data_IF_164723727584
#
_entry.id   IF_164723727584
#
_cell.length_a   1.000
_cell.length_b   1.000
_cell.length_c   1.000
_cell.angle_alpha   90.00
_cell.angle_beta   90.00
_cell.angle_gamma   90.00
#
_symmetry.space_group_name_H-M   'P 1'
#
loop_
_entity.id
_entity.type
_entity.pdbx_description
1 polymer ?
#
# COMPACT_ATOMS: atom_id res chain seq x y z
N UNK A 1 -16.47 -7.65 34.37
CA UNK A 1 -15.51 -8.08 32.86
C UNK A 1 -14.69 -6.77 32.27
N UNK A 2 -13.87 -6.51 32.74
CA UNK A 2 -12.82 -5.79 31.59
C UNK A 2 -12.66 -6.06 30.67
N UNK A 3 -13.09 -5.03 29.31
CA UNK A 3 -12.89 -5.00 28.09
C UNK A 3 -11.15 -5.50 27.97
N UNK A 4 -10.69 -6.41 27.32
CA UNK A 4 -9.50 -6.70 26.61
C UNK A 4 -9.29 -5.80 26.06
N UNK A 5 -8.37 -4.85 25.82
CA UNK A 5 -7.83 -3.57 25.22
C UNK A 5 -6.70 -4.16 24.13
N UNK A 6 -6.89 -3.83 22.72
CA UNK A 6 -6.02 -4.54 21.56
C UNK A 6 -5.35 -2.94 21.44
N UNK A 7 -4.14 -2.99 21.77
CA UNK A 7 -3.30 -1.23 21.13
C UNK A 7 -3.13 -1.79 19.49
N UNK A 8 -3.34 -0.20 19.17
CA UNK A 8 -3.05 -0.43 17.40
C UNK A 8 -1.50 -1.24 17.22
N UNK A 9 -1.86 -2.31 16.24
CA UNK A 9 -0.88 -2.98 15.57
C UNK A 9 -0.46 -2.34 14.21
N UNK A 10 0.80 -2.92 13.21
CA UNK A 10 0.86 -2.92 11.81
C UNK A 10 0.14 -4.15 11.30
N UNK A 11 -0.99 -3.62 10.57
CA UNK A 11 -1.74 -4.15 9.88
C UNK A 11 -0.89 -5.01 8.49
N UNK A 12 -0.49 -4.46 7.55
CA UNK A 12 0.28 -4.51 7.10
C UNK A 12 1.65 -3.22 6.45
N UNK A 13 2.41 -3.84 5.72
CA UNK A 13 3.53 -2.73 4.98
C UNK A 13 3.41 -3.20 3.61
N UNK A 14 3.63 -2.06 2.87
CA UNK A 14 4.05 -2.54 1.08
C UNK A 14 4.91 -1.65 0.50
N UNK A 15 6.25 -1.88 0.39
CA UNK A 15 6.95 -1.09 -0.36
C UNK A 15 6.76 -1.40 -2.13
N UNK A 16 6.62 -0.61 -3.25
CA UNK A 16 6.30 -1.00 -4.53
C UNK A 16 7.22 0.22 -5.19
N UNK A 17 7.05 0.15 -6.55
CA UNK A 17 7.84 0.69 -7.44
C UNK A 17 6.74 0.63 -8.86
N UNK A 18 6.84 1.78 -8.81
CA UNK A 18 5.81 1.44 -10.66
C UNK A 18 6.32 1.25 -11.53
N UNK A 19 7.46 1.88 -11.35
CA UNK A 19 8.12 1.90 -12.36
C UNK A 19 8.84 0.18 -12.90
N UNK A 20 8.91 -0.95 -12.10
CA UNK A 20 9.45 -1.73 -12.22
C UNK A 20 8.28 -2.72 -12.96
N UNK A 21 7.41 -2.34 -13.24
CA UNK A 21 6.05 -2.82 -14.50
C UNK A 21 6.68 -2.36 -15.48
N UNK A 22 6.95 -3.37 -16.51
CA UNK A 22 7.40 -2.74 -17.99
C UNK A 22 5.76 -2.74 -18.57
N UNK A 23 4.92 -3.63 -18.05
CA UNK A 23 3.41 -3.60 -18.52
C UNK A 23 2.58 -3.99 -17.71
N UNK A 24 1.52 -4.51 -17.90
CA UNK A 24 -0.25 -4.40 -17.19
C UNK A 24 0.31 -5.92 -16.91
N UNK A 25 0.44 -6.84 -16.94
CA UNK A 25 1.17 -8.39 -16.85
C UNK A 25 1.77 -8.27 -15.57
N UNK A 26 2.92 -7.60 -15.80
CA UNK A 26 3.99 -7.51 -15.06
C UNK A 26 3.53 -6.68 -13.19
N UNK A 27 2.24 -6.49 -13.26
CA UNK A 27 1.92 -5.45 -12.19
C UNK A 27 2.88 -5.79 -10.96
N UNK A 28 2.85 -7.22 -10.88
CA UNK A 28 3.18 -7.69 -9.12
C UNK A 28 4.51 -7.70 -9.57
N UNK A 29 5.12 -7.11 -9.84
CA UNK A 29 6.83 -7.22 -9.93
C UNK A 29 7.35 -5.52 -9.31
N UNK A 30 6.16 -4.65 -9.58
CA UNK A 30 6.20 -3.53 -8.60
C UNK A 30 6.15 -3.86 -7.03
N UNK A 31 6.16 -4.69 -6.79
CA UNK A 31 5.89 -5.20 -5.08
C UNK A 31 7.18 -5.72 -4.68
N UNK A 32 8.06 -4.90 -4.04
CA UNK A 32 9.42 -5.23 -3.48
C UNK A 32 9.83 -5.73 -2.60
N UNK A 33 8.86 -5.24 -1.55
CA UNK A 33 8.81 -5.82 -0.30
C UNK A 33 6.83 -5.83 0.12
N UNK A 34 6.22 -6.78 1.09
CA UNK A 34 5.64 -7.07 1.44
C UNK A 34 5.23 -7.62 3.09
N UNK A 35 4.59 -6.93 3.81
CA UNK A 35 4.84 -7.49 5.41
C UNK A 35 3.11 -8.04 5.45
N UNK A 36 2.68 -8.61 6.82
CA UNK A 36 1.26 -8.59 6.98
C UNK A 36 1.21 -9.35 8.38
N UNK A 37 0.35 -8.91 8.95
CA UNK A 37 0.23 -9.04 10.54
C UNK A 37 -0.73 -10.57 10.40
N UNK A 38 -1.45 -10.98 9.25
CA UNK A 38 -2.71 -11.71 9.34
C UNK A 38 -1.51 -13.74 8.94
N UNK A 39 -1.89 -14.38 9.59
CA UNK A 39 -1.12 -15.64 9.28
C UNK A 39 -1.83 -15.97 8.20
N UNK A 40 -0.77 -15.95 7.29
CA UNK A 40 -0.41 -16.67 5.85
C UNK A 40 -1.93 -17.43 6.30
N UNK A 41 -2.42 -17.02 4.72
CA UNK A 41 -4.23 -17.92 4.61
C UNK A 41 -3.45 -18.54 3.24
N UNK A 42 -4.38 -19.31 2.52
CA UNK A 42 -3.83 -19.95 1.37
C UNK A 42 -3.18 -19.24 0.61
N UNK A 43 -1.85 -18.86 -0.14
CA UNK A 43 -1.00 -18.41 -0.39
C UNK A 43 -1.52 -17.28 -2.02
N UNK A 44 -2.60 -18.00 -2.52
CA UNK A 44 -3.12 -17.04 -3.84
C UNK A 44 -4.29 -15.96 -3.11
N UNK A 45 -4.87 -15.96 -2.12
CA UNK A 45 -6.16 -15.25 -1.69
C UNK A 45 -5.33 -14.32 -0.92
N UNK A 46 -3.76 -14.08 -0.45
CA UNK A 46 -2.98 -13.42 -0.04
C UNK A 46 -2.63 -12.42 -1.33
N UNK A 47 -1.98 -12.99 -2.58
CA UNK A 47 -1.03 -12.30 -3.50
C UNK A 47 -2.47 -11.44 -4.06
N UNK A 48 -3.33 -11.83 -4.65
CA UNK A 48 -4.44 -11.01 -5.02
C UNK A 48 -5.06 -9.52 -4.25
N UNK A 49 -4.79 -9.92 -2.70
CA UNK A 49 -5.36 -9.01 -2.00
C UNK A 49 -3.89 -7.48 -1.77
N UNK A 50 -2.71 -8.51 -1.60
CA UNK A 50 -1.26 -7.56 -2.13
C UNK A 50 -2.06 -6.18 -2.63
N UNK A 51 -2.22 -7.08 -4.16
CA UNK A 51 -2.32 -6.40 -5.48
C UNK A 51 -3.14 -5.33 -5.59
N UNK A 52 -4.45 -5.69 -4.71
CA UNK A 52 -5.67 -4.75 -4.50
C UNK A 52 -4.85 -3.56 -3.64
N UNK A 53 -4.05 -3.79 -2.62
CA UNK A 53 -4.01 -3.01 -1.82
C UNK A 53 -3.08 -1.68 -2.55
N UNK A 54 -2.39 -2.36 -3.18
CA UNK A 54 -0.94 -0.87 -4.00
C UNK A 54 -2.18 -0.50 -5.20
N UNK A 55 -2.82 -1.24 -5.98
CA UNK A 55 -3.41 -0.98 -7.08
C UNK A 55 -4.72 0.42 -6.29
N UNK A 56 -5.08 0.38 -5.55
CA UNK A 56 -6.00 1.31 -4.40
C UNK A 56 -4.82 2.59 -4.22
N UNK A 57 -4.17 2.83 -3.25
CA UNK A 57 -3.39 3.05 -3.20
C UNK A 57 -2.62 4.16 -3.97
N UNK A 58 -1.94 3.57 -5.33
CA UNK A 58 -1.75 4.19 -6.72
C UNK A 58 -2.77 4.79 -7.57
N UNK A 59 -4.23 4.68 -7.07
CA UNK A 59 -5.07 5.14 -7.46
C UNK A 59 -5.59 6.11 -6.90
N UNK A 60 -5.50 6.24 -5.33
CA UNK A 60 -5.78 7.37 -4.54
C UNK A 60 -4.95 9.10 -4.69
N UNK A 61 -3.41 8.28 -4.75
CA UNK A 61 -2.11 9.31 -5.29
C UNK A 61 -2.52 9.95 -6.18
N UNK A 62 -2.89 9.13 -7.06
CA UNK A 62 -3.09 9.92 -8.61
C UNK A 62 -4.67 10.54 -8.98
N UNK A 63 -5.37 10.49 -8.12
CA UNK A 63 -6.90 11.25 -7.78
C UNK A 63 -6.20 12.16 -7.05
N UNK A 64 -5.69 12.19 -5.59
CA UNK A 64 -5.27 13.36 -5.17
C UNK A 64 -4.86 14.37 -5.51
N UNK A 65 -3.41 13.99 -6.27
CA UNK A 65 -2.65 14.61 -7.59
C UNK A 65 -3.60 15.74 -8.01
N UNK A 66 -4.52 15.17 -8.67
CA UNK A 66 -5.64 15.86 -9.73
C UNK A 66 -6.15 16.99 -9.13
N UNK A 67 -6.10 17.34 -7.73
CA UNK A 67 -6.68 18.34 -6.73
C UNK A 67 -6.05 19.08 -6.12
N UNK A 68 -4.86 18.66 -5.92
CA UNK A 68 -3.23 18.95 -5.09
C UNK A 68 -2.25 19.56 -5.21
N UNK A 69 -2.58 20.58 -6.85
CA UNK A 69 -1.18 21.13 -7.80
C UNK A 69 -0.31 19.76 -7.84
N UNK A 70 -0.91 18.85 -8.26
CA UNK A 70 0.29 17.37 -8.17
C UNK A 70 0.44 17.06 -6.91
N UNK A 71 0.85 17.73 -5.35
CA UNK A 71 1.26 16.71 -4.30
C UNK A 71 0.08 15.17 -3.94
N UNK A 72 1.24 14.38 -3.80
CA UNK A 72 0.87 13.58 -3.61
C UNK A 72 -0.58 13.16 -2.01
N UNK A 73 -0.86 12.07 -1.46
CA UNK A 73 -2.15 11.73 -0.82
C UNK A 73 -1.00 11.02 0.57
N UNK A 74 -0.95 12.12 1.75
CA UNK A 74 0.10 11.82 2.99
C UNK A 74 -0.34 10.48 3.64
N UNK A 75 -1.84 10.75 4.30
CA UNK A 75 -2.43 9.71 4.65
C UNK A 75 -4.38 9.58 4.24
N UNK A 76 -4.98 8.42 5.22
CA UNK A 76 -6.09 8.35 4.80
C UNK A 76 -6.46 7.34 5.95
N UNK A 77 -7.41 8.73 7.07
CA UNK A 77 -7.81 8.22 8.15
C UNK A 77 -9.18 6.91 7.70
N UNK A 78 -9.64 6.16 8.04
CA UNK A 78 -10.76 5.14 8.21
C UNK A 78 -11.24 5.21 9.52
N UNK A 79 -12.64 4.51 9.94
CA UNK A 79 -13.12 4.11 11.13
C UNK A 79 -12.31 3.40 11.94
N UNK A 80 -11.22 2.68 11.30
CA UNK A 80 -10.74 1.68 12.04
C UNK A 80 -9.32 1.47 11.99
N UNK A 81 -8.56 2.51 11.03
CA UNK A 81 -7.30 1.99 10.67
C UNK A 81 -7.25 3.32 9.85
N UNK A 82 -5.41 4.07 10.68
CA UNK A 82 -4.78 4.82 9.73
C UNK A 82 -4.13 4.19 8.54
N UNK A 83 -3.89 4.43 7.31
CA UNK A 83 -3.06 4.19 6.31
C UNK A 83 -2.26 5.74 6.02
N UNK A 84 -0.65 5.21 5.79
CA UNK A 84 -0.13 6.06 5.26
C UNK A 84 0.91 6.09 4.09
N UNK A 85 0.55 6.54 3.31
CA UNK A 85 1.28 7.20 2.06
C UNK A 85 2.61 7.76 1.79
N UNK A 86 3.39 6.97 1.64
CA UNK A 86 4.98 8.45 1.41
C UNK A 86 5.76 8.03 0.27
N UNK A 87 5.80 8.65 -0.78
CA UNK A 87 7.17 8.31 -1.46
C UNK A 87 8.36 8.83 -1.22
N UNK A 88 8.81 7.86 -1.11
CA UNK A 88 10.39 7.53 -0.43
C UNK A 88 11.46 8.76 -1.58
N UNK A 89 11.12 8.36 -3.00
CA UNK A 89 12.24 8.58 -3.79
C UNK A 89 11.08 9.20 -5.30
N UNK A 90 11.64 9.97 -5.81
CA UNK A 90 11.03 9.73 -7.13
C UNK A 90 11.04 8.36 -8.04
N UNK A 91 10.06 8.07 -8.69
CA UNK A 91 10.27 7.18 -9.87
C UNK A 91 11.26 5.94 -9.33
N UNK A 92 11.60 5.78 -7.76
CA UNK A 92 12.37 4.74 -7.19
C UNK A 92 13.93 4.65 -8.07
N UNK A 93 14.43 6.26 -8.16
CA UNK A 93 15.83 6.31 -9.18
C UNK A 93 16.82 6.20 -7.64
N UNK A 94 17.67 4.95 -8.62
CA UNK A 94 18.63 4.90 -7.16
C UNK A 94 19.96 5.84 -7.75
N UNK A 95 20.27 6.72 -6.95
CA UNK A 95 20.81 8.01 -6.69
C UNK A 95 22.44 7.49 -7.43
#
# INVERSE_FOLDING_TARGET
MAARVVPAQLAFLAIFCPTLAANDDAFRDQLVFYHSNKATRRHDDDENERLRQIGLAQGMIDFARSFSDGEPVDHVDTEKSRIVMHELEKDCQST
#
